data_IF_486896083180
#
_entry.id   IF_486896083180
#
_cell.length_a   1.000
_cell.length_b   1.000
_cell.length_c   1.000
_cell.angle_alpha   90.00
_cell.angle_beta   90.00
_cell.angle_gamma   90.00
#
_symmetry.space_group_name_H-M   'P 1'
#
loop_
_entity.id
_entity.type
_entity.pdbx_description
1 polymer ?
#
# COMPACT_ATOMS: atom_id res chain seq x y z
N UNK A 1 49.05 -17.63 -56.61
CA UNK A 1 49.23 -18.51 -55.26
C UNK A 1 48.18 -17.32 -54.23
N UNK A 2 47.96 -17.36 -52.94
CA UNK A 2 47.38 -16.77 -52.09
C UNK A 2 46.35 -15.94 -52.26
N UNK A 3 44.99 -16.48 -51.65
CA UNK A 3 43.96 -15.33 -51.27
C UNK A 3 44.36 -14.88 -50.01
N UNK A 4 43.13 -13.78 -49.97
CA UNK A 4 42.63 -13.05 -48.51
C UNK A 4 41.59 -12.21 -48.89
N UNK A 5 40.67 -12.30 -48.69
CA UNK A 5 39.46 -12.42 -48.16
C UNK A 5 38.25 -11.25 -48.22
N UNK A 6 37.65 -10.98 -48.51
CA UNK A 6 36.44 -10.43 -48.34
C UNK A 6 36.26 -9.79 -46.53
N UNK A 7 36.11 -8.76 -46.24
CA UNK A 7 35.53 -8.15 -45.06
C UNK A 7 34.57 -7.26 -45.29
N UNK A 8 33.14 -8.48 -44.90
CA UNK A 8 32.28 -7.46 -44.65
C UNK A 8 32.05 -7.53 -42.96
N UNK A 9 32.21 -6.27 -42.78
CA UNK A 9 31.55 -5.74 -41.66
C UNK A 9 30.23 -5.57 -41.14
N UNK A 10 29.92 -6.77 -40.46
CA UNK A 10 28.63 -7.26 -39.57
C UNK A 10 28.42 -5.94 -39.23
N UNK A 11 27.49 -5.18 -38.89
CA UNK A 11 26.99 -4.13 -37.98
C UNK A 11 25.88 -5.06 -36.66
N UNK A 12 26.23 -5.65 -36.04
CA UNK A 12 25.06 -6.25 -35.35
C UNK A 12 24.70 -5.41 -34.19
N UNK A 13 23.74 -4.52 -34.30
CA UNK A 13 22.82 -4.36 -33.55
C UNK A 13 22.19 -4.55 -32.25
N UNK A 14 22.88 -4.28 -31.54
CA UNK A 14 22.78 -5.05 -29.92
C UNK A 14 21.37 -4.22 -29.78
N UNK A 15 20.62 -4.69 -30.05
CA UNK A 15 18.72 -4.38 -29.44
C UNK A 15 19.27 -4.54 -27.54
N UNK A 16 19.75 -3.81 -26.50
CA UNK A 16 19.77 -3.57 -25.00
C UNK A 16 18.00 -3.72 -24.80
N UNK A 17 17.61 -4.44 -24.46
CA UNK A 17 16.48 -4.98 -24.07
C UNK A 17 16.22 -3.87 -22.86
N UNK A 18 16.04 -3.05 -22.86
CA UNK A 18 15.40 -2.27 -21.56
C UNK A 18 14.53 -3.36 -20.72
N UNK A 19 15.14 -4.19 -19.47
CA UNK A 19 14.67 -4.64 -18.61
C UNK A 19 13.16 -3.85 -17.97
N UNK A 20 12.48 -3.25 -18.38
CA UNK A 20 11.54 -2.38 -17.55
C UNK A 20 11.10 -3.30 -16.33
N UNK A 21 11.70 -2.83 -15.33
CA UNK A 21 11.47 -3.26 -14.60
C UNK A 21 9.82 -3.00 -14.07
N UNK A 22 9.41 -3.83 -13.92
CA UNK A 22 7.70 -3.82 -13.56
C UNK A 22 8.03 -2.97 -11.84
N UNK A 23 7.02 -2.47 -11.73
CA UNK A 23 7.10 -1.42 -10.43
C UNK A 23 6.83 -2.19 -9.34
N UNK A 24 7.19 -3.57 -9.01
CA UNK A 24 6.49 -4.21 -8.20
C UNK A 24 6.95 -3.13 -6.51
N UNK A 25 6.05 -2.69 -6.48
CA UNK A 25 5.77 -1.81 -4.71
C UNK A 25 5.73 -3.06 -3.71
N UNK A 26 7.48 -3.36 -3.38
CA UNK A 26 7.76 -4.42 -2.53
C UNK A 26 7.30 -4.19 -1.43
N UNK A 27 6.95 -2.70 -1.06
CA UNK A 27 5.92 -2.33 0.46
C UNK A 27 4.53 -2.96 0.22
N UNK A 28 3.98 -3.36 -0.62
CA UNK A 28 2.50 -3.37 -0.40
C UNK A 28 2.10 -4.79 -0.61
N UNK A 29 3.48 -5.62 -1.55
CA UNK A 29 3.75 -6.94 -1.58
C UNK A 29 3.89 -7.47 -0.02
N UNK A 30 4.03 -7.11 0.84
CA UNK A 30 3.97 -7.69 1.95
C UNK A 30 2.77 -7.13 2.95
N UNK A 31 1.68 -7.61 2.54
CA UNK A 31 0.31 -7.12 3.26
C UNK A 31 -0.69 -8.50 3.70
N UNK A 32 -1.02 -8.26 4.43
CA UNK A 32 -2.07 -9.80 5.20
C UNK A 32 -3.42 -9.28 3.74
N UNK A 33 -3.65 -8.34 3.18
CA UNK A 33 -4.48 -8.28 2.53
C UNK A 33 -4.26 -8.73 0.80
N UNK A 34 -2.87 -8.83 0.48
CA UNK A 34 -2.52 -9.65 -0.33
C UNK A 34 -3.04 -11.35 -0.61
N UNK A 35 -2.49 -11.74 0.70
CA UNK A 35 -2.21 -12.89 1.07
C UNK A 35 -3.42 -13.36 1.31
N UNK A 36 -4.82 -12.96 1.10
CA UNK A 36 -6.10 -12.71 1.66
C UNK A 36 -6.72 -14.71 0.83
N UNK A 37 -7.34 -15.70 1.19
CA UNK A 37 -7.77 -16.70 0.22
C UNK A 37 -8.93 -15.84 0.34
N UNK A 38 -9.32 -16.48 -1.05
CA UNK A 38 -10.68 -15.96 -2.10
C UNK A 38 -12.24 -15.92 -0.59
N UNK A 39 -12.11 -17.45 -0.49
CA UNK A 39 -12.97 -17.77 0.44
C UNK A 39 -13.31 -16.44 1.84
N UNK A 40 -11.83 -16.34 2.79
CA UNK A 40 -11.69 -15.65 3.91
C UNK A 40 -12.60 -13.93 3.04
N UNK A 41 -11.89 -13.55 1.70
CA UNK A 41 -12.11 -12.48 0.92
C UNK A 41 -13.77 -12.36 1.31
N UNK A 42 -14.23 -12.85 0.62
CA UNK A 42 -16.19 -13.12 -0.07
C UNK A 42 -16.88 -13.33 1.84
N UNK A 43 -16.32 -14.31 2.29
CA UNK A 43 -17.10 -14.01 3.83
C UNK A 43 -17.20 -12.72 5.11
N UNK A 44 -15.45 -12.21 4.46
CA UNK A 44 -15.29 -11.14 5.74
C UNK A 44 -15.62 -10.35 5.22
N UNK A 45 -16.29 -10.01 3.44
CA UNK A 45 -17.16 -8.70 2.56
C UNK A 45 -18.35 -8.87 3.08
N UNK A 46 -18.81 -10.15 3.12
CA UNK A 46 -20.33 -10.14 3.76
C UNK A 46 -20.52 -9.62 5.51
N UNK A 47 -19.47 -9.41 6.44
CA UNK A 47 -19.42 -8.88 7.58
C UNK A 47 -19.30 -7.78 7.13
N UNK A 48 -18.56 -7.45 6.79
CA UNK A 48 -18.53 -5.60 6.66
C UNK A 48 -19.54 -5.27 6.12
N UNK A 49 -20.52 -5.70 4.99
CA UNK A 49 -21.83 -5.20 4.92
C UNK A 49 -22.75 -5.18 5.96
N UNK A 50 -22.48 -6.51 6.74
CA UNK A 50 -23.61 -6.60 7.86
C UNK A 50 -23.14 -5.74 9.42
N UNK A 51 -21.71 -5.46 9.14
CA UNK A 51 -21.19 -4.66 10.03
C UNK A 51 -21.71 -3.25 9.69
N UNK A 52 -21.52 -2.61 8.50
CA UNK A 52 -21.83 -1.42 8.41
C UNK A 52 -23.30 -0.82 8.42
N UNK A 53 -24.21 -1.91 8.17
CA UNK A 53 -25.63 -1.47 7.89
C UNK A 53 -25.88 -1.79 9.43
N UNK A 54 -25.53 -2.54 10.56
CA UNK A 54 -26.37 -2.51 11.90
C UNK A 54 -25.74 -2.12 12.42
N UNK A 55 -24.20 -2.30 13.00
CA UNK A 55 -23.17 -1.71 13.65
C UNK A 55 -23.12 -0.26 14.46
N UNK A 56 -23.25 -0.02 15.21
CA UNK A 56 -23.39 1.46 16.08
C UNK A 56 -21.44 2.20 15.85
N UNK A 57 -21.91 3.77 15.82
CA UNK A 57 -20.56 3.91 16.06
C UNK A 57 -19.48 3.55 17.31
N UNK A 58 -18.46 3.65 17.10
CA UNK A 58 -17.45 2.86 17.67
C UNK A 58 -17.62 1.28 18.57
N UNK A 59 -18.56 0.93 18.23
CA UNK A 59 -19.01 -0.41 17.91
C UNK A 59 -17.69 -1.37 17.39
N UNK A 60 -17.25 -2.38 17.81
CA UNK A 60 -16.17 -3.67 17.74
C UNK A 60 -17.08 -4.62 16.85
N UNK A 61 -17.12 -5.32 15.97
CA UNK A 61 -17.24 -6.05 15.73
C UNK A 61 -16.25 -6.86 15.01
N UNK A 62 -16.35 -8.34 15.85
CA UNK A 62 -15.25 -9.36 15.86
C UNK A 62 -15.56 -10.47 14.76
N UNK A 63 -14.84 -10.76 13.97
CA UNK A 63 -14.84 -11.46 12.75
C UNK A 63 -13.55 -12.39 12.73
N UNK A 64 -14.16 -13.80 12.56
CA UNK A 64 -13.01 -14.98 12.41
C UNK A 64 -13.10 -16.19 10.91
N UNK A 65 -12.19 -16.17 10.17
CA UNK A 65 -12.16 -16.73 9.51
C UNK A 65 -12.39 -18.16 9.67
N UNK A 66 -13.54 -18.82 8.79
CA UNK A 66 -13.98 -20.66 9.13
C UNK A 66 -12.63 -21.44 8.38
N UNK A 67 -11.86 -20.88 7.68
CA UNK A 67 -11.67 -21.49 6.36
C UNK A 67 -9.32 -20.61 7.03
N UNK A 68 -9.24 -19.90 7.75
CA UNK A 68 -7.69 -19.84 8.33
C UNK A 68 -8.19 -19.18 9.41
N UNK A 69 -7.13 -18.98 9.98
CA UNK A 69 -6.59 -18.61 11.54
C UNK A 69 -6.99 -16.83 11.54
N UNK A 70 -6.84 -15.94 10.38
CA UNK A 70 -7.39 -15.29 10.40
C UNK A 70 -8.51 -14.66 11.23
N UNK A 71 -8.18 -13.08 12.18
CA UNK A 71 -8.92 -12.46 12.98
C UNK A 71 -8.61 -10.88 12.50
N UNK A 72 -10.56 -10.44 12.51
CA UNK A 72 -10.06 -9.35 11.73
C UNK A 72 -11.36 -8.37 13.29
N UNK A 73 -11.19 -7.75 13.65
CA UNK A 73 -12.03 -6.32 14.38
C UNK A 73 -12.47 -5.00 13.30
N UNK A 74 -13.23 -4.86 12.79
CA UNK A 74 -14.55 -4.00 12.33
C UNK A 74 -14.90 -3.01 12.97
N UNK A 75 -14.49 -1.54 13.44
CA UNK A 75 -14.67 -0.50 14.40
C UNK A 75 -15.84 0.63 13.10
N UNK A 76 -16.64 0.73 12.98
CA UNK A 76 -17.30 2.25 12.32
C UNK A 76 -16.84 3.27 13.44
N UNK A 77 -16.00 4.34 13.02
CA UNK A 77 -15.58 5.20 14.05
C UNK A 77 -17.04 6.39 13.84
N UNK A 78 -17.43 7.12 12.48
CA UNK A 78 -18.33 7.94 12.37
C UNK A 78 -19.15 7.49 11.32
N UNK A 79 -20.25 7.74 11.39
CA UNK A 79 -21.01 8.16 10.34
C UNK A 79 -21.78 9.41 9.87
N UNK A 80 -21.37 9.77 8.33
CA UNK A 80 -21.49 11.28 7.92
C UNK A 80 -21.98 11.53 6.95
N UNK A 81 -22.55 11.89 6.51
CA UNK A 81 -23.12 12.33 4.97
C UNK A 81 -21.99 12.88 4.09
N UNK A 82 -21.46 12.76 2.49
CA UNK A 82 -21.01 13.21 1.69
C UNK A 82 -21.60 13.22 0.24
N UNK A 83 -21.87 13.88 -0.33
CA UNK A 83 -22.21 13.65 -1.70
C UNK A 83 -23.71 13.47 -1.82
N UNK A 84 -24.70 13.70 -0.95
CA UNK A 84 -25.81 12.96 -0.49
C UNK A 84 -25.88 11.31 -0.37
N UNK A 85 -24.80 10.43 -0.22
CA UNK A 85 -24.52 9.27 0.70
C UNK A 85 -24.16 9.10 2.22
N UNK A 86 -24.96 8.36 2.63
CA UNK A 86 -23.97 8.06 3.48
C UNK A 86 -22.99 7.34 3.86
N UNK A 87 -22.05 7.94 4.53
CA UNK A 87 -20.79 7.20 4.47
C UNK A 87 -20.39 7.07 6.18
N UNK A 88 -19.24 6.42 6.48
CA UNK A 88 -18.83 5.92 7.26
C UNK A 88 -17.00 5.21 7.10
N UNK A 89 -16.71 5.87 8.11
CA UNK A 89 -15.21 5.68 8.19
C UNK A 89 -15.17 4.63 9.02
N UNK A 90 -14.04 3.97 8.99
CA UNK A 90 -14.20 2.18 9.28
C UNK A 90 -12.90 2.04 10.13
N UNK A 91 -12.12 1.63 10.52
CA UNK A 91 -10.96 1.25 11.31
C UNK A 91 -11.42 -0.49 11.29
N UNK A 92 -10.58 -1.14 10.14
CA UNK A 92 -10.30 -2.52 10.01
C UNK A 92 -8.57 -3.00 10.74
N UNK A 93 -8.94 -4.19 11.58
CA UNK A 93 -7.42 -4.59 11.99
C UNK A 93 -7.23 -6.13 11.92
N UNK A 94 -6.97 -6.53 11.02
CA UNK A 94 -6.61 -7.98 10.47
C UNK A 94 -5.17 -8.81 11.70
N UNK A 95 -5.43 -9.89 11.86
CA UNK A 95 -4.42 -10.37 12.59
C UNK A 95 -4.18 -11.67 12.09
N UNK A 96 -3.32 -12.26 11.54
CA UNK A 96 -2.85 -13.47 11.42
C UNK A 96 -1.78 -13.85 12.25
N UNK A 97 -1.76 -15.83 12.88
CA UNK A 97 -1.04 -16.41 13.66
C UNK A 97 0.50 -15.44 13.39
N UNK A 98 1.30 -15.95 14.41
CA UNK A 98 2.83 -15.36 15.06
C UNK A 98 3.06 -13.92 14.61
N UNK A 99 1.59 -13.27 14.76
CA UNK A 99 1.51 -11.63 15.21
C UNK A 99 1.96 -10.88 14.16
N UNK A 100 1.65 -11.21 12.76
CA UNK A 100 1.41 -10.01 11.69
C UNK A 100 0.26 -9.21 11.99
N UNK A 101 0.42 -8.23 12.05
CA UNK A 101 -1.08 -7.23 12.48
C UNK A 101 -1.19 -5.76 11.74
N UNK A 102 -2.02 -6.19 10.75
CA UNK A 102 -2.44 -4.79 9.90
C UNK A 102 -3.44 -4.06 10.38
N UNK A 103 -3.19 -2.53 10.17
CA UNK A 103 -4.97 -1.63 10.41
C UNK A 103 -4.83 -1.28 9.07
N UNK A 104 -6.08 -0.68 8.90
CA UNK A 104 -6.19 0.04 7.64
C UNK A 104 -7.55 0.50 8.36
N UNK A 105 -7.76 2.07 7.48
CA UNK A 105 -9.43 2.86 7.79
C UNK A 105 -9.37 3.25 6.42
N UNK A 106 -10.54 3.09 5.98
CA UNK A 106 -11.10 3.35 4.81
C UNK A 106 -12.73 4.00 4.98
N UNK A 107 -12.92 4.87 4.63
CA UNK A 107 -14.44 5.37 4.16
C UNK A 107 -15.13 4.55 2.92
N UNK A 108 -16.38 4.26 3.51
CA UNK A 108 -17.45 3.08 2.70
C UNK A 108 -18.50 4.56 2.87
N UNK A 109 -19.04 4.49 1.73
CA UNK A 109 -20.30 4.91 1.24
C UNK A 109 -21.30 3.76 0.73
N UNK A 110 -22.67 4.31 1.05
CA UNK A 110 -23.85 4.05 1.09
C UNK A 110 -24.23 4.53 -0.54
N UNK A 111 -23.90 3.23 -1.53
CA UNK A 111 -24.87 3.17 -2.74
C UNK A 111 -25.99 2.46 -3.05
N UNK A 112 -26.95 2.73 -3.79
CA UNK A 112 -28.23 2.10 -3.72
C UNK A 112 -28.37 0.64 -3.00
N UNK A 113 -27.30 -0.29 -3.16
CA UNK A 113 -27.75 -1.91 -2.97
C UNK A 113 -26.77 -1.74 -1.59
N UNK A 114 -25.78 -1.38 -1.50
CA UNK A 114 -24.46 -1.93 -1.08
C UNK A 114 -23.22 -0.75 -0.64
N UNK A 115 -22.64 -1.04 0.39
CA UNK A 115 -21.71 0.12 1.13
C UNK A 115 -20.25 -0.95 0.18
N UNK A 116 -19.61 0.43 -0.51
CA UNK A 116 -18.33 0.33 -1.16
C UNK A 116 -17.50 1.17 -0.45
N UNK A 117 -16.16 0.99 -0.73
CA UNK A 117 -15.32 1.85 -0.32
C UNK A 117 -15.27 2.82 -1.59
N UNK A 118 -14.93 3.95 -0.45
CA UNK A 118 -14.93 5.51 -1.43
C UNK A 118 -13.25 5.37 -2.03
N UNK A 119 -13.35 6.28 -2.97
CA UNK A 119 -12.70 6.22 -3.67
C UNK A 119 -11.17 6.72 -2.86
N UNK A 120 -10.15 5.98 -3.20
CA UNK A 120 -8.87 6.84 -2.01
C UNK A 120 -7.58 7.17 -3.17
N UNK A 121 -6.74 8.01 -3.09
CA UNK A 121 -5.61 8.50 -3.99
C UNK A 121 -5.03 7.61 -4.91
N UNK A 122 -4.38 6.32 -3.89
CA UNK A 122 -3.93 5.06 -4.01
C UNK A 122 -4.77 4.19 -5.32
N UNK A 123 -6.30 4.10 -5.35
CA UNK A 123 -6.83 3.60 -6.19
C UNK A 123 -6.78 4.11 -7.91
N UNK A 124 -5.97 5.42 -8.01
CA UNK A 124 -6.39 5.96 -9.03
C UNK A 124 -4.80 5.89 -10.13
N UNK A 125 -3.64 5.73 -8.68
CA UNK A 125 -2.19 5.48 -9.22
C UNK A 125 -2.18 5.37 -10.72
N UNK A 126 -0.77 5.92 -11.63
CA UNK A 126 -0.56 5.61 -12.51
C UNK A 126 0.95 4.88 -12.01
N UNK A 127 1.33 4.03 -13.25
CA UNK A 127 2.54 3.48 -13.20
C UNK A 127 3.75 4.54 -12.43
N UNK A 128 3.64 5.58 -12.93
CA UNK A 128 4.98 6.90 -12.54
C UNK A 128 4.56 7.51 -11.32
N UNK A 129 2.95 7.37 -10.47
CA UNK A 129 2.77 7.54 -9.46
C UNK A 129 3.19 6.79 -8.53
N UNK A 130 3.24 5.56 -8.39
CA UNK A 130 3.64 4.29 -7.91
C UNK A 130 5.03 4.54 -7.94
N UNK A 131 6.08 4.55 -8.95
CA UNK A 131 7.67 4.96 -9.30
C UNK A 131 7.96 6.08 -8.34
N UNK A 132 7.22 7.07 -8.42
CA UNK A 132 7.53 8.48 -7.50
C UNK A 132 7.27 7.96 -5.88
N UNK A 133 5.99 7.26 -6.11
CA UNK A 133 6.18 7.33 -4.42
C UNK A 133 7.36 6.00 -4.04
N UNK A 134 7.53 4.75 -4.52
CA UNK A 134 8.40 3.92 -4.00
C UNK A 134 10.02 5.12 -4.01
N UNK A 135 10.29 5.49 -4.94
CA UNK A 135 11.70 5.76 -5.10
C UNK A 135 11.74 7.09 -3.83
N UNK A 136 10.46 7.92 -3.23
CA UNK A 136 10.97 8.75 -2.49
C UNK A 136 10.76 7.66 -0.87
N UNK A 137 9.97 6.81 -0.78
CA UNK A 137 10.42 6.03 0.13
C UNK A 137 11.49 5.16 0.78
N UNK A 138 12.20 5.44 -0.58
CA UNK A 138 13.45 4.71 -0.39
C UNK A 138 14.39 5.59 -0.19
N UNK A 139 14.49 7.10 -0.73
CA UNK A 139 15.07 7.79 -0.07
C UNK A 139 14.76 8.52 1.21
N UNK A 140 13.82 8.78 1.74
CA UNK A 140 13.46 9.23 3.14
C UNK A 140 13.89 7.94 4.36
N UNK A 141 13.68 6.48 3.63
CA UNK A 141 14.19 5.64 4.39
C UNK A 141 16.00 5.36 4.86
N UNK A 142 16.74 5.91 3.60
CA UNK A 142 18.19 5.93 3.67
C UNK A 142 18.66 7.33 4.03
N UNK A 143 18.10 8.14 3.49
CA UNK A 143 18.99 9.45 3.65
C UNK A 143 18.43 10.63 4.49
N UNK A 144 17.03 10.39 4.99
CA UNK A 144 16.62 11.75 6.24
C UNK A 144 16.64 11.31 7.34
N UNK A 145 16.66 12.02 8.31
CA UNK A 145 16.55 12.52 9.72
C UNK A 145 15.32 11.48 10.02
N UNK A 146 14.87 11.22 11.50
CA UNK A 146 13.78 10.90 11.76
C UNK A 146 12.68 12.52 11.95
N UNK A 147 11.68 12.69 11.55
CA UNK A 147 10.72 13.20 11.90
C UNK A 147 11.08 14.22 10.25
N UNK A 148 12.33 13.99 9.37
CA UNK A 148 12.50 15.12 8.04
C UNK A 148 11.67 14.61 6.64
N UNK A 149 10.78 15.12 6.44
CA UNK A 149 9.83 14.82 5.45
C UNK A 149 10.55 14.19 4.34
N UNK A 150 10.13 13.80 3.32
CA UNK A 150 10.53 13.41 1.65
C UNK A 150 8.89 13.90 0.89
N UNK A 151 9.17 14.68 0.18
CA UNK A 151 7.89 14.57 -0.50
C UNK A 151 8.08 14.11 -2.52
N UNK A 152 6.99 14.16 -2.94
CA UNK A 152 7.30 13.74 -4.25
C UNK A 152 5.73 14.67 -5.22
N UNK A 153 5.68 15.38 -6.47
CA UNK A 153 4.54 15.08 -7.12
C UNK A 153 4.78 14.81 -8.43
N UNK A 154 3.93 13.66 -9.31
CA UNK A 154 3.37 13.58 -10.06
C UNK A 154 3.03 15.24 -11.27
N UNK A 155 3.82 15.48 -12.14
CA UNK A 155 3.30 16.41 -12.93
C UNK A 155 2.19 16.13 -14.22
N UNK A 156 2.33 14.88 -14.42
CA UNK A 156 1.18 14.46 -15.41
C UNK A 156 -0.28 14.33 -14.43
N UNK A 157 -0.02 13.87 -13.70
CA UNK A 157 -1.23 13.06 -13.14
C UNK A 157 -1.84 14.18 -11.87
N UNK A 158 -0.82 14.60 -11.48
CA UNK A 158 -1.12 15.92 -10.39
C UNK A 158 -1.12 15.73 -8.91
N UNK A 159 -0.98 14.06 -8.86
CA UNK A 159 -1.01 13.48 -7.74
C UNK A 159 0.23 14.02 -6.59
N UNK A 160 0.19 13.63 -6.32
CA UNK A 160 1.49 13.99 -4.89
C UNK A 160 1.38 13.28 -3.44
N UNK A 161 2.55 13.25 -2.86
CA UNK A 161 2.91 12.28 -1.47
C UNK A 161 3.65 12.73 -0.54
N UNK A 162 4.05 12.72 0.65
CA UNK A 162 4.75 13.06 1.60
C UNK A 162 4.68 11.83 2.56
N UNK A 163 6.37 11.25 3.00
CA UNK A 163 7.09 10.64 3.35
C UNK A 163 7.98 11.04 4.97
N UNK A 164 7.74 10.42 5.81
CA UNK A 164 7.99 11.00 7.71
C UNK A 164 8.25 9.85 8.08
N UNK A 165 9.61 9.54 7.86
CA UNK A 165 9.96 8.59 9.40
C UNK A 165 10.33 9.31 10.28
N UNK A 166 9.97 8.28 11.57
CA UNK A 166 10.21 8.45 12.69
C UNK A 166 10.65 8.00 13.89
N UNK A 167 10.80 6.62 14.00
CA UNK A 167 11.60 6.13 14.71
C UNK A 167 12.36 5.06 14.34
N UNK A 168 13.97 5.04 14.98
CA UNK A 168 14.80 4.13 14.28
C UNK A 168 14.72 2.87 15.39
N UNK A 169 13.98 1.46 15.31
CA UNK A 169 14.54 0.70 16.78
C UNK A 169 14.98 -0.54 15.56
N UNK A 170 16.37 -1.24 16.61
CA UNK A 170 17.03 -1.83 16.51
C UNK A 170 16.04 -3.43 16.98
N UNK A 171 15.51 -3.73 15.95
CA UNK A 171 14.66 -5.19 16.06
C UNK A 171 15.55 -6.32 16.06
N UNK A 172 15.94 -7.46 16.66
CA UNK A 172 17.01 -8.02 16.70
C UNK A 172 18.06 -7.77 15.79
N UNK A 173 18.76 -6.49 15.45
CA UNK A 173 19.72 -6.16 14.85
C UNK A 173 19.55 -5.59 13.59
N UNK A 174 18.34 -5.81 13.25
CA UNK A 174 18.19 -4.77 12.01
C UNK A 174 17.61 -3.22 12.38
N UNK A 175 18.28 -3.01 11.40
CA UNK A 175 17.53 -1.17 11.74
C UNK A 175 16.14 -1.35 10.77
N UNK A 176 15.39 -1.01 12.00
CA UNK A 176 14.38 -0.69 11.26
C UNK A 176 13.46 0.40 11.94
N UNK A 177 12.88 1.44 11.02
CA UNK A 177 12.02 2.83 10.56
C UNK A 177 10.53 2.71 10.99
N UNK A 178 10.08 2.65 11.76
CA UNK A 178 8.36 3.47 11.20
C UNK A 178 8.65 4.69 10.35
N UNK A 179 7.20 4.74 9.46
CA UNK A 179 7.27 5.42 8.35
C UNK A 179 5.80 5.96 8.17
N UNK A 180 5.42 7.17 8.41
CA UNK A 180 4.18 7.49 7.88
C UNK A 180 4.37 7.78 6.56
N UNK A 181 2.75 8.01 5.53
CA UNK A 181 2.99 8.28 4.48
C UNK A 181 2.01 8.76 3.79
N UNK A 182 1.50 9.82 3.54
CA UNK A 182 0.15 10.65 3.24
C UNK A 182 0.25 10.90 1.63
N UNK A 183 -0.60 10.27 1.14
CA UNK A 183 -0.62 10.72 -0.85
C UNK A 183 -2.46 11.52 -0.54
N UNK A 184 -2.21 12.02 -1.76
CA UNK A 184 -3.02 12.89 -1.95
C UNK A 184 -3.08 13.18 -4.10
N UNK A 185 -4.76 12.96 -4.17
CA UNK A 185 -5.07 12.89 -5.42
C UNK A 185 -4.81 14.97 -6.02
N UNK A 186 -5.03 14.70 -7.20
CA UNK A 186 -5.46 16.04 -8.43
C UNK A 186 -6.83 17.07 -7.93
N UNK A 187 -7.13 16.50 -6.92
CA UNK A 187 -8.53 17.65 -6.22
C UNK A 187 -8.40 17.61 -4.09
N UNK A 188 -7.12 16.83 -4.18
CA UNK A 188 -6.44 17.62 -2.87
C UNK A 188 -7.35 16.28 -1.94
N UNK A 189 -7.97 15.37 -2.09
CA UNK A 189 -8.28 14.20 -1.18
C UNK A 189 -7.26 13.71 -0.96
N UNK A 190 -7.04 13.18 0.36
CA UNK A 190 -5.85 11.81 0.86
C UNK A 190 -6.45 11.15 1.67
N UNK A 191 -5.22 10.01 1.60
CA UNK A 191 -5.33 8.75 2.13
C UNK A 191 -3.60 8.88 2.84
N UNK A 192 -3.76 8.46 4.09
CA UNK A 192 -2.35 7.87 4.92
C UNK A 192 -2.69 6.78 5.68
N UNK A 193 -1.18 5.95 6.27
CA UNK A 193 -0.95 4.92 6.60
C UNK A 193 0.51 5.41 7.47
N UNK A 194 1.03 4.49 8.13
CA UNK A 194 2.08 4.39 9.18
C UNK A 194 2.46 2.99 9.24
N UNK A 195 3.81 2.54 8.56
CA UNK A 195 4.34 1.24 8.18
C UNK A 195 5.67 0.76 8.85
N UNK A 196 6.22 -0.01 9.23
CA UNK A 196 7.37 -0.48 9.79
C UNK A 196 8.28 -1.33 8.48
N UNK A 197 9.59 -0.53 8.56
CA UNK A 197 10.46 -0.59 7.02
C UNK A 197 11.63 -1.27 8.12
N UNK A 198 11.95 -2.62 7.63
CA UNK A 198 13.13 -2.86 8.37
C UNK A 198 14.51 -3.34 7.25
N UNK A 199 15.58 -3.05 7.55
CA UNK A 199 17.29 -2.81 6.26
C UNK A 199 17.10 -4.41 6.04
N UNK A 200 16.81 -5.43 5.27
CA UNK A 200 17.61 -6.66 4.69
C UNK A 200 18.75 -6.45 4.83
N UNK A 201 19.78 -7.38 4.88
CA UNK A 201 20.92 -7.64 4.78
C UNK A 201 21.65 -7.43 3.17
N UNK A 202 20.55 -7.55 2.34
CA UNK A 202 20.93 -7.08 0.84
C UNK A 202 20.65 -5.64 0.68
N UNK A 203 20.67 -4.87 2.04
CA UNK A 203 20.74 -3.35 2.14
C UNK A 203 19.33 -3.16 1.09
N UNK A 204 18.45 -3.41 1.02
CA UNK A 204 16.80 -3.61 0.34
C UNK A 204 15.78 -2.85 1.93
N UNK A 205 15.10 -2.25 1.53
CA UNK A 205 14.16 -1.86 2.82
C UNK A 205 13.10 -2.73 2.44
N UNK A 206 12.60 -3.53 3.83
CA UNK A 206 11.51 -4.44 3.72
C UNK A 206 10.19 -3.66 4.26
N UNK A 207 8.69 -3.87 4.36
CA UNK A 207 7.84 -4.03 4.91
C UNK A 207 7.81 -5.17 6.12
N UNK A 208 7.49 -4.85 7.47
CA UNK A 208 7.30 -5.46 8.08
C UNK A 208 5.95 -5.24 8.68
N UNK A 209 5.07 -6.73 9.40
CA UNK A 209 4.08 -6.79 9.60
C UNK A 209 3.77 -7.01 11.19
#
# INVERSE_FOLDING_TARGET
>A
MKHYALMFSLVALTATATVAQASNLLFLSNSVLKDLDPQDADSLIAEMQTTLEQAQDFEIRHWQSAYSDLKVRIQPLITYQSNQQQCRAVRIRLTQPMGKDERYQFDYCRNVERWDISYTPAGSFDENDWQLLQRTVQRALNENNNGQPSSWTNHNSKHSGVVVPSTSKMNGGERCRQTAITIFDSHGKSSNGSYLFCLQEDGQWQRRL
#
